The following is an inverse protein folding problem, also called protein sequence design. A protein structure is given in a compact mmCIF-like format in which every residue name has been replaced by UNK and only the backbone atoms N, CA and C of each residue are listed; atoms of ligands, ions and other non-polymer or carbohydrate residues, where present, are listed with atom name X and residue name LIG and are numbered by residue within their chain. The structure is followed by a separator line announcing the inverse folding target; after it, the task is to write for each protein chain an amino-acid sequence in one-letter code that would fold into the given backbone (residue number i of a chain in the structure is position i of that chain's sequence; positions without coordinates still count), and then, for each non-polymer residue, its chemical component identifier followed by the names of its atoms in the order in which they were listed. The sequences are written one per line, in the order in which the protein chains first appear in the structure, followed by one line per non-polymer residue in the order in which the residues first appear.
data_IF_382204680571
#
_entry.id   IF_382204680571
#
_cell.length_a   1.000
_cell.length_b   1.000
_cell.length_c   1.000
_cell.angle_alpha   90.00
_cell.angle_beta   90.00
_cell.angle_gamma   90.00
#
_symmetry.space_group_name_H-M   'P 1'
#
loop_
_entity.id
_entity.type
_entity.pdbx_description
1 polymer ?
#
# COMPACT_ATOMS: atom_id res chain seq x y z
N UNK A 1 28.19 -9.78 25.68
CA UNK A 1 28.42 -9.05 26.41
C UNK A 1 29.23 -7.77 25.96
N UNK A 2 28.40 -7.03 25.24
CA UNK A 2 29.57 -5.57 24.79
C UNK A 2 28.23 -4.14 25.51
N UNK A 3 28.31 -3.82 26.18
CA UNK A 3 27.63 -2.91 26.68
C UNK A 3 28.43 -1.82 26.16
N UNK A 4 27.29 -0.67 25.11
CA UNK A 4 27.59 0.46 23.82
C UNK A 4 28.03 1.41 24.83
N UNK A 5 28.74 2.34 24.63
CA UNK A 5 29.15 3.58 26.03
C UNK A 5 28.56 4.69 25.96
N UNK A 6 26.94 4.99 25.74
CA UNK A 6 26.57 5.60 25.03
C UNK A 6 25.10 5.84 25.56
N UNK A 7 24.41 5.04 26.19
CA UNK A 7 23.01 4.66 26.47
C UNK A 7 22.83 5.34 28.59
N UNK A 8 21.88 6.31 28.70
CA UNK A 8 21.59 6.50 30.00
C UNK A 8 20.86 5.51 30.66
N UNK A 9 21.06 5.37 32.02
CA UNK A 9 20.66 4.14 32.50
C UNK A 9 18.42 3.88 32.39
N UNK A 10 17.87 5.12 31.77
CA UNK A 10 16.92 5.26 31.86
C UNK A 10 16.58 4.47 30.27
N UNK A 11 17.33 4.60 29.59
CA UNK A 11 16.79 4.46 28.15
C UNK A 11 17.03 2.75 28.16
N UNK A 12 17.99 1.78 28.44
CA UNK A 12 18.71 0.49 28.70
C UNK A 12 17.27 -0.27 29.18
N UNK A 13 16.21 0.98 30.22
CA UNK A 13 15.24 -0.15 31.06
C UNK A 13 13.99 0.02 30.17
N UNK A 14 14.18 0.83 29.13
CA UNK A 14 12.83 1.04 28.38
C UNK A 14 12.69 -0.12 27.03
N UNK A 15 14.01 -0.39 26.36
CA UNK A 15 13.95 -1.37 25.51
C UNK A 15 13.71 -2.75 26.14
N UNK A 16 13.99 -2.52 27.30
CA UNK A 16 14.48 -3.98 28.08
C UNK A 16 12.51 -4.34 28.51
N UNK A 17 11.73 -3.47 28.15
CA UNK A 17 10.34 -3.85 28.35
C UNK A 17 9.79 -3.87 26.96
N UNK A 18 10.43 -3.81 25.77
CA UNK A 18 9.71 -3.54 24.33
C UNK A 18 9.22 -5.49 24.41
N UNK A 19 8.33 -5.87 24.53
CA UNK A 19 7.74 -7.16 23.82
C UNK A 19 7.86 -7.43 22.74
N UNK A 20 9.21 -8.37 22.47
CA UNK A 20 9.05 -8.90 21.12
C UNK A 20 8.09 -9.47 20.52
N UNK A 21 7.57 -9.13 19.56
CA UNK A 21 6.46 -9.74 18.24
C UNK A 21 6.26 -11.19 18.45
N UNK A 22 5.36 -11.76 19.00
CA UNK A 22 5.49 -13.27 18.49
C UNK A 22 5.26 -13.77 17.05
N UNK A 23 6.93 -14.41 16.91
CA UNK A 23 7.08 -14.72 15.45
C UNK A 23 6.10 -16.35 15.05
N UNK A 24 5.36 -16.63 16.21
CA UNK A 24 4.51 -17.72 15.93
C UNK A 24 3.87 -17.29 14.37
N UNK A 25 3.34 -18.40 14.03
CA UNK A 25 2.29 -18.48 12.82
C UNK A 25 1.02 -17.50 13.00
N UNK A 26 0.59 -18.06 14.29
CA UNK A 26 -0.92 -17.96 14.90
C UNK A 26 -0.57 -16.26 15.70
N UNK A 27 0.27 -15.77 15.81
CA UNK A 27 0.81 -14.69 16.30
C UNK A 27 0.76 -13.51 14.64
N UNK A 28 1.52 -14.08 13.86
CA UNK A 28 1.26 -13.21 12.73
C UNK A 28 0.05 -13.18 12.01
N UNK A 29 -0.91 -14.33 11.93
CA UNK A 29 -2.30 -14.26 11.70
C UNK A 29 -2.97 -12.99 12.30
N UNK A 30 -2.79 -13.37 13.39
CA UNK A 30 -3.55 -11.88 14.60
C UNK A 30 -3.11 -10.50 13.65
N UNK A 31 -1.72 -10.45 13.12
CA UNK A 31 -2.00 -8.74 12.30
C UNK A 31 -1.85 -9.09 11.61
N UNK A 32 -2.75 -10.07 10.40
CA UNK A 32 -2.81 -9.46 8.99
C UNK A 32 -3.74 -9.03 8.71
N UNK A 33 -4.76 -8.69 9.34
CA UNK A 33 -6.11 -8.09 9.06
C UNK A 33 -5.65 -6.50 8.57
N UNK A 34 -5.04 -5.50 8.86
CA UNK A 34 -4.75 -4.45 8.12
C UNK A 34 -4.11 -4.38 7.03
N UNK A 35 -3.45 -5.90 6.57
CA UNK A 35 -2.78 -5.84 6.01
C UNK A 35 -4.25 -6.30 4.23
N UNK A 36 -4.84 -7.58 4.94
CA UNK A 36 -6.36 -8.04 4.11
C UNK A 36 -7.06 -6.12 3.67
N UNK A 37 -7.29 -5.62 4.29
CA UNK A 37 -8.15 -4.85 4.39
C UNK A 37 -7.22 -3.85 2.79
N UNK A 38 -5.88 -3.37 3.31
CA UNK A 38 -5.52 -2.92 2.02
C UNK A 38 -5.38 -3.70 0.86
N UNK A 39 -4.93 -4.70 0.82
CA UNK A 39 -5.42 -5.80 -0.08
C UNK A 39 -6.86 -5.85 -0.86
N UNK A 40 -7.78 -5.95 -0.56
CA UNK A 40 -8.94 -5.73 -0.55
C UNK A 40 -9.22 -4.10 -0.93
N UNK A 41 -9.17 -2.97 -0.89
CA UNK A 41 -8.94 -1.95 -1.35
C UNK A 41 -8.09 -1.73 -2.50
N UNK A 42 -7.24 -2.79 -2.87
CA UNK A 42 -6.49 -1.85 -3.97
C UNK A 42 -7.11 -3.59 -5.40
N UNK A 43 -7.93 -4.22 -5.18
CA UNK A 43 -8.39 -5.07 -5.84
C UNK A 43 -9.58 -4.58 -6.32
N UNK A 44 -9.68 -3.98 -7.88
CA UNK A 44 -10.91 -3.02 -8.35
C UNK A 44 -11.35 -4.08 -9.66
N UNK A 45 -12.72 -4.27 -9.98
CA UNK A 45 -13.58 -4.86 -10.76
C UNK A 45 -12.92 -4.66 -12.38
N UNK A 46 -11.49 -3.68 -12.49
CA UNK A 46 -10.80 -3.00 -13.75
C UNK A 46 -9.84 -4.64 -13.70
N UNK A 47 -9.18 -5.10 -12.52
CA UNK A 47 -8.32 -6.47 -13.22
C UNK A 47 -9.47 -7.61 -13.19
N UNK A 48 -10.51 -7.87 -12.78
CA UNK A 48 -11.38 -8.56 -13.45
C UNK A 48 -11.65 -8.52 -14.57
N UNK A 49 -11.80 -7.60 -15.56
CA UNK A 49 -12.25 -7.30 -16.94
C UNK A 49 -10.75 -7.46 -17.99
N UNK A 50 -9.20 -6.48 -16.94
CA UNK A 50 -8.30 -6.05 -17.61
C UNK A 50 -7.02 -8.10 -17.80
N UNK A 51 -7.17 -8.64 -16.55
CA UNK A 51 -6.42 -9.39 -16.55
C UNK A 51 -6.79 -10.63 -17.21
N UNK A 52 -8.61 -11.29 -17.53
CA UNK A 52 -8.60 -12.71 -18.31
C UNK A 52 -8.15 -11.91 -19.93
N UNK A 53 -8.94 -10.49 -20.14
CA UNK A 53 -8.63 -9.90 -21.31
C UNK A 53 -7.24 -10.16 -21.71
N UNK A 54 -5.99 -9.94 -21.16
CA UNK A 54 -4.57 -9.61 -21.46
C UNK A 54 -4.01 -11.80 -21.05
N UNK A 55 -4.68 -12.15 -20.63
CA UNK A 55 -4.38 -13.95 -20.72
C UNK A 55 -5.03 -14.10 -21.91
N UNK A 56 -6.29 -13.93 -22.57
CA UNK A 56 -7.20 -14.44 -23.90
C UNK A 56 -6.11 -13.70 -25.08
N UNK A 57 -5.20 -12.89 -24.86
CA UNK A 57 -5.38 -12.02 -25.93
C UNK A 57 -3.49 -12.08 -26.47
N UNK A 58 -2.93 -12.45 -25.05
CA UNK A 58 -1.08 -12.45 -24.78
C UNK A 58 -0.89 -13.52 -24.30
N UNK A 59 -1.86 -14.41 -23.75
CA UNK A 59 -1.27 -15.72 -22.92
C UNK A 59 -0.64 -15.66 -21.89
N UNK A 60 1.06 -16.13 -22.20
CA UNK A 60 2.11 -15.66 -21.45
C UNK A 60 2.97 -14.84 -21.62
N UNK A 61 2.51 -14.24 -22.55
CA UNK A 61 3.27 -12.45 -23.02
C UNK A 61 3.45 -12.04 -22.14
N UNK A 62 2.47 -11.64 -21.08
CA UNK A 62 3.21 -10.59 -20.26
C UNK A 62 3.26 -10.90 -19.00
N UNK A 63 3.63 -12.52 -18.30
CA UNK A 63 3.14 -12.93 -17.13
C UNK A 63 5.17 -12.33 -16.65
N UNK A 64 5.46 -12.14 -17.26
CA UNK A 64 6.91 -11.44 -16.78
C UNK A 64 6.53 -9.30 -16.17
N UNK A 65 5.31 -9.13 -16.53
CA UNK A 65 4.76 -7.58 -16.02
C UNK A 65 4.61 -7.97 -14.34
N UNK A 66 4.42 -9.60 -14.10
CA UNK A 66 3.78 -9.58 -12.74
C UNK A 66 5.00 -9.84 -11.46
N UNK A 67 6.22 -10.30 -11.84
CA UNK A 67 6.99 -10.02 -11.01
C UNK A 67 7.70 -8.80 -10.79
N UNK A 68 8.16 -7.83 -12.37
CA UNK A 68 8.33 -6.35 -12.10
C UNK A 68 7.18 -5.84 -11.52
N UNK A 69 5.99 -5.85 -11.72
CA UNK A 69 5.06 -5.01 -10.95
C UNK A 69 5.13 -4.85 -9.41
N UNK A 70 4.97 -6.37 -9.07
CA UNK A 70 5.36 -6.90 -7.79
C UNK A 70 6.61 -6.44 -7.16
N UNK A 71 7.75 -6.26 -7.43
CA UNK A 71 9.07 -5.96 -7.01
C UNK A 71 8.74 -3.96 -6.72
N UNK A 72 7.91 -2.82 -7.64
CA UNK A 72 8.17 -2.03 -7.66
C UNK A 72 7.05 -1.42 -6.32
N UNK A 73 5.49 -2.23 -6.45
CA UNK A 73 4.69 -2.54 -5.36
C UNK A 73 4.90 -3.07 -3.88
N UNK A 74 5.95 -3.60 -4.16
CA UNK A 74 6.02 -4.22 -2.49
C UNK A 74 7.14 -2.90 -1.97
N UNK A 75 7.95 -2.62 -2.46
CA UNK A 75 9.48 -1.66 -2.34
C UNK A 75 8.63 -0.04 -1.85
N UNK A 76 7.42 0.17 -2.74
CA UNK A 76 6.96 1.40 -2.42
C UNK A 76 5.59 1.01 -0.98
N UNK A 77 4.93 -0.02 -0.56
CA UNK A 77 4.48 -0.50 0.34
C UNK A 77 5.32 -0.15 1.71
N UNK A 78 6.26 -1.16 1.13
CA UNK A 78 7.25 -1.90 2.43
C UNK A 78 7.89 -0.12 3.45
N UNK A 79 8.10 1.07 2.16
CA UNK A 79 8.48 2.21 2.99
C UNK A 79 7.44 3.27 3.10
N UNK A 80 6.52 3.12 2.67
CA UNK A 80 5.00 3.70 3.47
C UNK A 80 5.00 3.07 4.88
N UNK A 81 4.90 1.82 5.23
CA UNK A 81 4.37 1.32 6.32
C UNK A 81 5.86 1.57 6.91
N UNK A 82 6.60 1.34 6.71
CA UNK A 82 7.90 1.38 7.82
C UNK A 82 8.13 3.00 8.26
N UNK A 83 7.93 3.91 7.47
CA UNK A 83 7.43 5.42 7.65
C UNK A 83 6.32 5.72 8.72
N UNK A 84 5.21 5.08 8.31
CA UNK A 84 4.27 5.49 8.98
C UNK A 84 4.31 4.89 10.70
N UNK A 85 4.31 3.21 10.88
CA UNK A 85 5.24 2.84 11.73
C UNK A 85 6.19 3.66 12.75
N UNK A 86 7.09 3.80 12.35
CA UNK A 86 8.33 4.61 13.21
C UNK A 86 8.14 5.90 13.23
N UNK A 87 7.14 6.61 12.44
CA UNK A 87 7.46 7.61 12.94
C UNK A 87 6.03 8.55 13.69
N UNK A 88 4.98 7.60 13.44
CA UNK A 88 3.08 7.88 13.64
C UNK A 88 2.51 9.03 12.98
N UNK A 89 3.21 9.31 11.60
CA UNK A 89 2.87 10.31 11.01
C UNK A 89 1.90 9.87 9.88
N UNK A 90 0.73 9.96 9.20
CA UNK A 90 0.73 9.61 7.87
C UNK A 90 1.47 10.52 6.82
N UNK A 91 1.31 9.50 5.66
CA UNK A 91 1.82 9.60 3.97
C UNK A 91 1.59 11.16 3.95
N UNK A 92 0.72 11.56 4.27
CA UNK A 92 0.39 13.23 3.83
C UNK A 92 1.07 13.76 4.33
N UNK A 93 1.05 13.84 5.65
CA UNK A 93 1.78 14.94 6.57
C UNK A 93 3.60 14.41 6.35
N UNK A 94 3.76 13.06 5.67
CA UNK A 94 5.01 13.12 5.16
C UNK A 94 5.51 14.19 4.31
N UNK A 95 3.94 13.95 3.05
CA UNK A 95 4.42 15.04 1.98
C UNK A 95 3.93 16.17 2.37
N UNK A 96 3.58 17.12 2.99
CA UNK A 96 3.39 18.32 4.06
C UNK A 96 4.80 19.00 4.17
N UNK A 97 5.35 17.81 4.97
CA UNK A 97 6.70 18.11 5.43
C UNK A 97 7.78 18.80 4.50
N UNK A 98 7.71 18.13 3.14
CA UNK A 98 8.38 18.31 1.85
C UNK A 98 8.60 20.02 1.55
N UNK A 99 9.72 20.56 0.92
CA UNK A 99 9.91 21.99 0.71
C UNK A 99 9.31 22.18 -0.38
N UNK A 100 8.01 23.35 -0.16
CA UNK A 100 6.67 23.87 -1.32
C UNK A 100 5.89 23.20 -1.11
N UNK A 101 5.91 21.68 -0.34
CA UNK A 101 4.63 21.51 -0.45
C UNK A 101 4.28 20.76 -2.10
N UNK A 102 4.99 20.74 -3.31
CA UNK A 102 4.42 20.33 -3.98
C UNK A 102 4.06 18.41 -4.46
N UNK A 103 4.79 17.92 -3.57
CA UNK A 103 3.94 16.49 -3.67
C UNK A 103 2.65 16.14 -2.94
N UNK A 104 2.14 17.29 -2.26
CA UNK A 104 0.81 17.46 -1.95
C UNK A 104 -0.19 17.99 -3.12
N UNK A 105 0.50 18.66 -3.70
CA UNK A 105 -0.34 19.48 -4.97
C UNK A 105 -0.52 18.29 -6.35
N UNK A 106 0.62 17.47 -6.26
CA UNK A 106 0.59 16.27 -7.04
C UNK A 106 -0.30 15.13 -6.74
N UNK A 107 -0.21 14.93 -5.57
CA UNK A 107 -0.96 14.10 -5.26
C UNK A 107 -2.36 14.14 -5.06
N UNK A 108 -3.17 15.43 -4.76
CA UNK A 108 -3.96 16.10 -4.66
C UNK A 108 -4.66 16.44 -6.23
N UNK A 109 -3.56 16.77 -7.61
CA UNK A 109 -4.21 16.78 -8.66
C UNK A 109 -4.72 15.13 -9.72
N UNK A 110 -3.66 14.46 -8.83
CA UNK A 110 -3.52 12.63 -9.40
C UNK A 110 -4.88 11.56 -8.70
N UNK A 111 -5.55 12.51 -7.19
CA UNK A 111 -6.26 11.53 -6.63
C UNK A 111 -7.47 12.39 -7.54
N UNK A 112 -8.06 13.65 -8.03
CA UNK A 112 -8.59 14.24 -8.51
C UNK A 112 -8.89 13.66 -9.74
N UNK A 113 -8.15 13.42 -10.59
CA UNK A 113 -8.20 13.02 -11.78
C UNK A 113 -8.43 11.53 -11.63
N UNK A 114 -8.08 10.78 -10.99
CA UNK A 114 -8.42 9.52 -10.82
C UNK A 114 -10.10 9.34 -10.36
N UNK A 115 -10.18 9.93 -9.43
CA UNK A 115 -11.74 10.08 -8.65
C UNK A 115 -12.75 10.56 -10.50
N UNK A 116 -12.34 11.35 -11.30
CA UNK A 116 -12.98 11.52 -12.43
C UNK A 116 -12.86 10.81 -13.28
N UNK A 117 -12.00 10.17 -13.60
CA UNK A 117 -11.85 8.97 -14.52
C UNK A 117 -12.30 7.85 -13.95
N UNK A 118 -11.91 7.16 -12.68
CA UNK A 118 -12.83 6.09 -11.78
C UNK A 118 -14.52 6.24 -11.83
N UNK A 119 -15.05 7.31 -11.92
CA UNK A 119 -16.13 7.70 -11.78
C UNK A 119 -16.97 7.58 -13.14
N UNK A 120 -16.35 8.24 -13.85
CA UNK A 120 -16.63 7.87 -15.04
C UNK A 120 -17.18 6.60 -15.62
N UNK A 121 -15.99 5.58 -15.38
CA UNK A 121 -15.57 4.09 -15.86
C UNK A 121 -16.64 3.60 -14.96
N UNK A 122 -17.28 3.40 -13.67
CA UNK A 122 -18.26 3.26 -12.72
C UNK A 122 -19.55 3.40 -13.37
N UNK A 123 -19.96 4.55 -13.74
CA UNK A 123 -21.37 4.88 -14.72
C UNK A 123 -21.64 4.62 -16.29
N UNK A 124 -20.37 4.42 -16.70
CA UNK A 124 -20.49 3.40 -17.78
C UNK A 124 -20.79 2.13 -18.31
N UNK A 125 -20.14 1.57 -16.74
CA UNK A 125 -20.24 0.15 -16.35
C UNK A 125 -22.06 -0.19 -15.93
N UNK A 126 -21.97 0.61 -15.04
CA UNK A 126 -23.84 0.95 -14.97
C UNK A 126 -24.55 1.03 -16.08
N UNK A 127 -24.80 1.96 -16.34
CA UNK A 127 -25.24 2.05 -18.01
C UNK A 127 -25.36 1.15 -18.94
N UNK A 128 -24.09 0.46 -19.45
CA UNK A 128 -23.91 -1.30 -20.18
C UNK A 128 -24.83 -1.97 -19.39
N UNK A 129 -24.79 -1.90 -17.98
CA UNK A 129 -25.75 -3.18 -17.35
C UNK A 129 -27.62 -3.28 -17.80
N UNK A 130 -27.93 -1.61 -17.26
CA UNK A 130 -28.83 -1.04 -17.11
C UNK A 130 -29.82 -0.98 -19.31
N UNK A 131 -28.50 -0.84 -19.92
CA UNK A 131 -29.39 -0.82 -21.23
C UNK A 131 -28.95 -2.57 -21.78
N UNK A 132 -28.39 -3.29 -21.25
CA UNK A 132 -28.22 -4.95 -21.74
C UNK A 132 -29.33 -5.75 -20.98
N UNK A 133 -30.14 -5.08 -19.63
CA UNK A 133 -31.12 -5.63 -18.67
C UNK A 133 -32.42 -5.16 -19.13
#
# INVERSE_FOLDING_TARGET
MAQNPGRTPAEASEFDQLELPDRSARGLLRHFGPGIILMMTGIGTSHLVTAPTAGGRFAYALLWCLPVAYIFKYYGFEMAFRFTNATGKSLIEAYATARGKWPLWYVLVTTLIQCAIGQAGRLIAAAAVVYYV
#
